data_IF_278667499493
#
_entry.id   IF_278667499493
#
_cell.length_a   1.000
_cell.length_b   1.000
_cell.length_c   1.000
_cell.angle_alpha   90.00
_cell.angle_beta   90.00
_cell.angle_gamma   90.00
#
_symmetry.space_group_name_H-M   'P 1'
#
loop_
_entity.id
_entity.type
_entity.pdbx_description
1 polymer ?
#
# COMPACT_ATOMS: atom_id res chain seq x y z
N UNK A 1 -11.76 2.41 -9.31
CA UNK A 1 -12.52 1.46 -9.16
C UNK A 1 -12.13 1.41 -7.16
N UNK A 2 -13.02 1.05 -6.38
CA UNK A 2 -12.46 0.72 -5.19
C UNK A 2 -11.71 -0.49 -4.96
N UNK A 3 -10.46 -0.70 -5.44
CA UNK A 3 -9.48 -2.27 -5.25
C UNK A 3 -9.16 -1.99 -3.51
N UNK A 4 -9.20 -3.31 -3.07
CA UNK A 4 -9.12 -3.59 -1.72
C UNK A 4 -7.77 -3.21 -1.73
N UNK A 5 -6.46 -3.13 -1.83
CA UNK A 5 -5.45 -2.37 -1.68
C UNK A 5 -5.14 -0.87 -1.40
N UNK A 6 -6.14 -0.53 -2.63
CA UNK A 6 -6.84 1.64 -1.85
C UNK A 6 -7.28 1.44 -0.62
N UNK A 7 -8.32 0.55 -0.16
CA UNK A 7 -9.15 0.79 1.34
C UNK A 7 -8.02 0.19 2.54
N UNK A 8 -6.65 0.08 2.26
CA UNK A 8 -5.89 -0.55 3.50
C UNK A 8 -5.06 0.55 3.36
N UNK A 9 -4.61 1.63 2.16
CA UNK A 9 -3.69 2.35 2.26
C UNK A 9 -4.24 3.06 2.86
N UNK A 10 -5.88 4.08 2.31
CA UNK A 10 -6.46 4.67 3.47
C UNK A 10 -7.23 4.53 4.53
N UNK A 11 -6.76 3.68 4.95
CA UNK A 11 -7.13 2.69 6.25
C UNK A 11 -5.93 3.31 7.30
N UNK A 12 -4.24 2.84 6.70
CA UNK A 12 -3.31 3.06 7.16
C UNK A 12 -3.48 4.26 7.51
N UNK A 13 -3.26 5.57 6.34
CA UNK A 13 -3.26 6.99 6.42
C UNK A 13 -4.04 7.19 7.60
N UNK A 14 -5.42 6.59 7.89
CA UNK A 14 -6.61 7.90 8.77
C UNK A 14 -5.23 6.63 10.41
N UNK A 15 -5.18 5.46 10.31
CA UNK A 15 -4.59 5.30 11.84
C UNK A 15 -3.69 5.86 12.27
N UNK A 16 -2.66 6.38 10.94
CA UNK A 16 -1.46 6.99 11.36
C UNK A 16 -2.04 8.50 11.58
N UNK A 17 -2.90 9.58 11.05
CA UNK A 17 -3.15 10.26 11.73
C UNK A 17 -3.89 10.49 12.77
N UNK A 18 -4.24 9.38 13.24
CA UNK A 18 -5.03 9.12 14.68
C UNK A 18 -3.91 8.73 15.71
N UNK A 19 -2.64 8.50 15.63
CA UNK A 19 -1.75 7.74 16.37
C UNK A 19 -1.63 8.08 17.61
N UNK A 20 -2.20 9.54 18.29
CA UNK A 20 -1.69 10.10 19.37
C UNK A 20 -3.16 9.55 19.90
N UNK A 21 -4.38 9.50 19.57
CA UNK A 21 -5.62 9.63 20.28
C UNK A 21 -5.87 8.19 20.23
N UNK A 22 -5.64 7.66 19.29
CA UNK A 22 -6.10 5.92 18.85
C UNK A 22 -5.90 5.32 20.25
N UNK A 23 -4.25 5.02 21.15
CA UNK A 23 -4.62 4.08 22.42
C UNK A 23 -5.27 4.61 23.55
N UNK A 24 -5.60 6.27 23.56
CA UNK A 24 -6.43 6.83 24.78
C UNK A 24 -7.52 6.49 24.64
N UNK A 25 -8.09 6.41 22.94
CA UNK A 25 -9.62 5.98 22.59
C UNK A 25 -9.91 4.75 22.67
N UNK A 26 -8.82 3.69 22.63
CA UNK A 26 -8.81 2.09 23.23
C UNK A 26 -8.73 1.82 24.21
N UNK A 27 -8.29 2.55 25.33
CA UNK A 27 -8.10 2.75 26.88
C UNK A 27 -9.54 3.36 27.62
N UNK A 28 -10.26 3.52 26.91
CA UNK A 28 -11.39 4.26 27.82
C UNK A 28 -12.71 3.34 28.14
N UNK A 29 -12.75 3.39 29.89
CA UNK A 29 -13.76 2.63 30.33
C UNK A 29 -14.55 2.42 29.80
N UNK A 30 -15.61 3.10 28.89
CA UNK A 30 -17.14 2.61 28.27
C UNK A 30 -16.71 1.60 27.38
N UNK A 31 -15.53 1.39 26.57
CA UNK A 31 -15.27 0.45 25.75
C UNK A 31 -14.46 -1.04 26.29
N UNK A 32 -13.84 -1.11 27.37
CA UNK A 32 -13.70 -1.82 28.40
C UNK A 32 -14.26 -2.36 29.20
N UNK A 33 -15.52 -2.26 29.81
CA UNK A 33 -16.47 -3.10 30.48
C UNK A 33 -17.12 -4.34 30.24
N UNK A 34 -17.94 -4.68 31.15
CA UNK A 34 -18.50 -6.03 30.30
C UNK A 34 -19.49 -6.04 30.05
N UNK A 35 -19.37 -7.05 29.09
CA UNK A 35 -19.88 -6.88 27.26
C UNK A 35 -19.81 -5.92 26.61
N UNK A 36 -18.62 -5.43 26.64
CA UNK A 36 -18.08 -3.92 25.81
C UNK A 36 -17.58 -4.41 24.49
N UNK A 37 -17.13 -4.04 23.71
CA UNK A 37 -15.95 -4.08 22.64
C UNK A 37 -14.57 -4.47 23.14
N UNK A 38 -14.11 -4.21 24.30
CA UNK A 38 -13.21 -4.82 24.94
C UNK A 38 -11.60 -4.28 23.34
N UNK A 39 -11.57 -2.65 23.77
CA UNK A 39 -10.63 -2.14 22.63
C UNK A 39 -9.35 -2.04 23.12
N UNK A 40 -9.00 -2.63 24.30
CA UNK A 40 -7.27 -2.32 25.09
C UNK A 40 -6.87 -3.22 24.20
N UNK A 41 -7.27 -4.85 23.75
CA UNK A 41 -5.94 -5.83 22.89
C UNK A 41 -5.69 -4.77 21.56
N UNK A 42 -6.16 -3.96 21.44
CA UNK A 42 -6.37 -3.49 19.81
C UNK A 42 -5.09 -2.20 20.14
N UNK A 43 -4.44 -1.68 21.32
CA UNK A 43 -3.54 -1.10 21.59
C UNK A 43 -1.99 -1.43 20.74
N UNK A 44 -1.52 -0.76 19.70
CA UNK A 44 -0.62 -0.90 19.19
C UNK A 44 0.51 -0.84 20.06
N UNK A 45 1.74 -1.84 20.01
CA UNK A 45 2.95 -1.48 20.70
C UNK A 45 3.71 -0.67 19.35
N UNK A 46 4.80 -0.44 20.04
CA UNK A 46 5.61 0.63 19.10
C UNK A 46 6.31 0.12 18.04
N UNK A 47 6.54 -1.10 18.00
CA UNK A 47 6.68 -2.29 16.47
C UNK A 47 5.69 -2.07 16.09
N UNK A 48 4.22 -2.24 16.32
CA UNK A 48 3.26 -2.36 15.54
C UNK A 48 3.27 -0.91 14.45
N UNK A 49 3.67 -0.33 15.48
CA UNK A 49 3.55 1.25 14.68
C UNK A 49 4.39 1.65 13.73
N UNK A 50 5.18 1.03 13.83
CA UNK A 50 6.88 0.69 12.75
C UNK A 50 5.99 0.51 11.39
N UNK A 51 5.51 -0.47 11.82
CA UNK A 51 5.06 -1.68 10.80
C UNK A 51 4.41 -1.38 9.82
N UNK A 52 3.04 -0.72 10.09
CA UNK A 52 2.08 0.05 9.85
C UNK A 52 2.13 1.31 9.18
N UNK A 53 4.07 2.18 9.78
CA UNK A 53 4.41 3.40 8.58
C UNK A 53 5.14 3.06 7.60
N UNK A 54 5.74 1.75 7.61
CA UNK A 54 6.94 0.95 7.07
C UNK A 54 5.69 0.48 5.88
N UNK A 55 4.64 0.28 6.15
CA UNK A 55 3.40 -0.20 5.37
C UNK A 55 2.79 1.05 4.29
N UNK A 56 2.40 1.51 4.71
CA UNK A 56 1.55 2.60 4.61
C UNK A 56 2.85 3.09 3.36
N UNK A 57 4.20 3.92 3.60
CA UNK A 57 4.83 4.29 2.74
C UNK A 57 5.19 3.26 1.56
N UNK A 58 4.91 1.78 1.38
CA UNK A 58 4.96 1.04 0.65
C UNK A 58 3.74 1.14 -0.49
N UNK A 59 2.49 1.38 0.21
CA UNK A 59 1.40 1.07 -0.79
C UNK A 59 0.75 2.83 -0.65
N UNK A 60 1.57 3.86 -0.28
CA UNK A 60 0.95 5.07 -0.65
C UNK A 60 1.28 5.73 -2.50
N UNK A 61 2.52 4.99 -3.15
CA UNK A 61 2.18 5.02 -4.70
C UNK A 61 1.36 4.68 -4.89
N UNK A 62 1.17 3.20 -5.19
CA UNK A 62 0.07 2.39 -5.59
C UNK A 62 -1.24 3.15 -5.61
N UNK A 63 -1.64 3.81 -4.62
CA UNK A 63 -2.77 4.27 -3.79
C UNK A 63 -2.86 5.64 -5.37
N UNK A 64 -2.12 6.32 -5.46
CA UNK A 64 -1.31 7.68 -6.02
C UNK A 64 -1.76 6.76 -7.62
N UNK A 65 -1.38 6.17 -7.97
CA UNK A 65 -1.14 5.79 -9.37
C UNK A 65 -2.48 5.20 -9.67
N UNK A 66 -3.15 4.41 -8.92
CA UNK A 66 -4.40 3.96 -8.94
C UNK A 66 -5.94 4.94 -9.31
N UNK A 67 -5.46 5.90 -8.31
CA UNK A 67 -6.47 7.10 -8.41
C UNK A 67 -6.09 7.92 -9.26
N UNK A 68 -4.65 8.62 -9.83
CA UNK A 68 -4.66 9.14 -10.95
C UNK A 68 -4.98 8.40 -12.27
N UNK A 69 -4.74 7.29 -12.53
CA UNK A 69 -5.50 6.18 -13.48
C UNK A 69 -6.63 6.14 -13.66
N UNK A 70 -7.74 5.96 -12.57
CA UNK A 70 -8.99 5.43 -12.20
C UNK A 70 -9.55 7.12 -12.84
N UNK A 71 -8.92 8.57 -12.76
CA UNK A 71 -9.44 9.43 -12.96
C UNK A 71 -9.43 9.98 -14.76
N UNK A 72 -8.11 9.20 -15.02
CA UNK A 72 -8.13 9.53 -16.35
C UNK A 72 -9.49 8.64 -17.29
N UNK A 73 -10.19 9.65 -18.13
CA UNK A 73 -11.06 9.39 -19.13
C UNK A 73 -10.57 8.15 -20.25
N UNK A 74 -9.30 8.23 -20.55
CA UNK A 74 -8.51 7.40 -21.47
C UNK A 74 -7.62 6.80 -20.63
N UNK A 75 -7.58 5.54 -20.46
CA UNK A 75 -6.33 4.58 -20.25
C UNK A 75 -5.45 3.98 -21.08
N UNK A 76 -4.90 5.17 -21.53
CA UNK A 76 -4.00 4.17 -22.76
C UNK A 76 -2.98 4.09 -21.79
N UNK A 77 -2.59 3.05 -22.74
CA UNK A 77 -1.04 1.75 -22.00
C UNK A 77 0.23 3.05 -22.40
N UNK A 78 0.41 3.70 -23.23
CA UNK A 78 1.51 4.67 -23.09
C UNK A 78 1.54 5.95 -21.58
N UNK A 79 0.32 5.39 -21.25
CA UNK A 79 0.42 6.46 -20.22
C UNK A 79 0.14 5.42 -18.53
N UNK A 80 0.02 4.40 -18.70
CA UNK A 80 0.86 3.30 -17.24
C UNK A 80 2.00 3.13 -17.07
N UNK A 81 2.53 2.56 -18.59
CA UNK A 81 3.75 1.97 -18.38
C UNK A 81 4.93 3.13 -17.31
N UNK A 82 4.87 4.49 -17.18
CA UNK A 82 5.43 5.51 -16.72
C UNK A 82 5.24 4.56 -15.14
N UNK A 83 3.87 4.52 -14.74
CA UNK A 83 3.80 4.15 -12.86
C UNK A 83 4.16 2.59 -13.14
N UNK A 84 3.74 1.61 -13.97
CA UNK A 84 4.71 0.57 -13.48
C UNK A 84 5.99 0.69 -13.31
N UNK A 85 6.78 1.84 -14.20
CA UNK A 85 8.45 1.95 -14.09
C UNK A 85 8.64 2.41 -12.45
N UNK A 86 8.27 3.66 -12.15
CA UNK A 86 8.45 4.19 -11.00
C UNK A 86 7.60 3.34 -9.54
N UNK A 87 6.72 2.51 -9.49
CA UNK A 87 6.34 1.04 -8.65
C UNK A 87 7.51 0.50 -8.96
N UNK A 88 7.73 -0.31 -9.82
CA UNK A 88 8.83 -1.18 -9.73
C UNK A 88 9.88 -0.71 -9.16
N UNK A 89 10.48 0.74 -8.99
CA UNK A 89 11.70 1.06 -8.60
C UNK A 89 11.49 1.06 -7.18
N UNK A 90 9.98 1.52 -6.57
CA UNK A 90 9.93 1.65 -5.53
C UNK A 90 10.30 0.76 -4.67
N UNK A 91 9.33 -0.64 -5.75
CA UNK A 91 9.47 -2.08 -4.55
C UNK A 91 10.69 -2.50 -4.76
N UNK A 92 11.82 -2.26 -5.30
CA UNK A 92 12.81 -2.86 -5.42
C UNK A 92 14.02 -2.23 -4.41
N UNK A 93 13.53 -0.93 -4.28
CA UNK A 93 14.43 0.29 -3.21
C UNK A 93 13.82 -0.60 -1.72
N UNK A 94 12.49 -1.03 -1.70
CA UNK A 94 12.03 -1.21 -0.57
C UNK A 94 12.35 -2.33 0.18
N UNK A 95 12.72 -3.92 -1.44
CA UNK A 95 13.29 -4.98 -1.00
C UNK A 95 15.03 -4.68 -0.69
N UNK A 96 15.36 -4.08 -1.05
CA UNK A 96 16.79 -4.12 -0.35
C UNK A 96 17.20 -3.64 0.69
N UNK A 97 16.34 -2.61 1.05
CA UNK A 97 16.80 -1.45 2.45
C UNK A 97 16.11 -2.17 3.83
N UNK A 98 17.66 -2.24 4.25
CA UNK A 98 18.22 -3.00 5.61
C UNK A 98 17.18 -2.68 6.98
N UNK A 99 16.79 -1.30 6.86
CA UNK A 99 16.07 -0.70 8.05
C UNK A 99 14.78 -1.11 8.30
N UNK A 100 14.44 -1.53 7.18
CA UNK A 100 12.82 -2.29 6.74
C UNK A 100 12.55 -3.50 7.95
N UNK A 101 10.80 -3.59 8.20
CA UNK A 101 10.89 -5.15 8.96
C UNK A 101 10.92 -5.95 7.90
N UNK A 102 11.73 -7.00 8.25
CA UNK A 102 11.50 -8.41 7.30
C UNK A 102 10.40 -8.52 6.88
N UNK A 103 9.29 -8.33 7.49
CA UNK A 103 8.08 -8.41 6.65
C UNK A 103 7.08 -7.33 5.39
N UNK A 104 7.95 -6.41 5.77
CA UNK A 104 8.10 -5.25 4.79
C UNK A 104 8.53 -5.16 3.52
N UNK A 105 9.86 -6.00 3.60
CA UNK A 105 10.83 -6.05 2.71
C UNK A 105 10.23 -7.34 1.56
N UNK A 106 10.20 -8.35 2.31
CA UNK A 106 9.42 -9.80 1.67
C UNK A 106 8.39 -9.23 1.10
N UNK A 107 7.29 -8.27 1.56
CA UNK A 107 5.98 -7.76 1.17
C UNK A 107 6.40 -6.82 -0.32
N UNK A 108 7.63 -5.96 -0.14
CA UNK A 108 7.83 -5.60 -1.42
C UNK A 108 8.49 -6.60 -2.84
N UNK A 109 9.24 -7.81 -2.12
CA UNK A 109 9.71 -8.57 -3.16
C UNK A 109 8.47 -9.50 -3.84
N UNK A 110 7.08 -9.48 -2.95
CA UNK A 110 5.80 -10.40 -3.61
C UNK A 110 5.47 -9.27 -4.25
N UNK A 111 5.81 -7.63 -3.99
CA UNK A 111 4.77 -7.38 -4.91
C UNK A 111 5.34 -6.40 -6.54
N UNK A 112 6.88 -6.90 -6.31
CA UNK A 112 7.50 -6.79 -7.42
C UNK A 112 7.26 -8.07 -8.69
N UNK A 113 7.28 -9.59 -7.93
CA UNK A 113 7.21 -10.34 -8.66
C UNK A 113 5.37 -10.45 -9.36
N UNK A 114 4.85 -9.98 -8.77
CA UNK A 114 3.55 -9.60 -9.40
C UNK A 114 3.37 -8.54 -10.38
N UNK A 115 4.01 -6.83 -9.99
CA UNK A 115 4.57 -6.42 -10.87
C UNK A 115 4.85 -6.56 -12.09
N UNK A 116 6.22 -7.43 -11.73
CA UNK A 116 6.77 -7.91 -12.81
C UNK A 116 6.42 -8.89 -13.93
N UNK A 117 5.26 -9.87 -13.48
CA UNK A 117 4.26 -11.15 -14.04
C UNK A 117 3.09 -9.93 -14.98
N UNK A 118 2.90 -8.66 -14.73
CA UNK A 118 1.85 -7.87 -15.16
C UNK A 118 2.54 -7.18 -16.13
N UNK A 119 3.94 -6.70 -15.93
CA UNK A 119 4.57 -5.75 -16.95
C UNK A 119 4.68 -6.55 -18.61
N UNK A 120 5.31 -8.33 -18.36
CA UNK A 120 5.51 -9.23 -19.03
C UNK A 120 4.32 -9.47 -19.95
N UNK A 121 2.95 -9.20 -19.77
CA UNK A 121 1.86 -9.46 -20.38
C UNK A 121 1.78 -8.03 -21.08
N UNK A 122 1.95 -7.26 -20.79
CA UNK A 122 1.89 -5.49 -21.35
C UNK A 122 2.91 -6.04 -22.64
N UNK A 123 3.77 -6.22 -22.34
CA UNK A 123 5.15 -6.33 -23.70
C UNK A 123 4.93 -7.30 -24.44
N UNK A 124 4.09 -8.87 -24.39
CA UNK A 124 3.68 -9.85 -24.67
C UNK A 124 2.42 -9.07 -25.84
N UNK A 125 1.82 -8.00 -25.93
CA UNK A 125 0.35 -7.87 -26.61
C UNK A 125 1.29 -7.06 -27.83
N UNK A 126 0.98 -7.19 -29.35
CA UNK A 126 1.57 -6.60 -29.96
C UNK A 126 1.12 -4.87 -30.40
N UNK A 127 -0.45 -5.12 -29.73
CA UNK A 127 -1.08 -3.21 -30.08
C UNK A 127 0.14 -2.60 -28.98
N UNK A 128 0.56 -3.01 -27.63
CA UNK A 128 1.47 -2.34 -27.23
C UNK A 128 2.95 -1.62 -27.48
N UNK A 129 3.34 -3.01 -28.51
CA UNK A 129 4.42 -2.84 -29.30
C UNK A 129 4.83 -1.43 -29.75
N UNK A 130 3.28 -1.78 -30.70
CA UNK A 130 3.05 -0.98 -31.51
C UNK A 130 2.73 0.92 -31.09
N UNK A 131 2.32 0.93 -29.95
CA UNK A 131 1.85 2.16 -29.17
C UNK A 131 3.38 2.70 -28.27
N UNK A 132 4.42 1.92 -28.26
CA UNK A 132 5.73 2.51 -28.22
C UNK A 132 6.61 2.62 -29.01
N UNK A 133 6.18 2.47 -30.46
CA UNK A 133 7.15 2.90 -31.16
C UNK A 133 6.83 4.07 -31.81
#
# INVERSE_FOLDING_TARGET
>A
VKTRWNTVAVVLERILELKDVLPELCDMHRFNGDRSARLRRYILSNEEWAVLEQLYRLLDPFLFATNDISLSTRGLVHEVIPYMDVLTAHLDDFQDDLSLTSAIRAAAKRGRLMLSKYYSLTDETPIFRIAMS
#
